data_IF_682277363529
#
_entry.id   IF_682277363529
#
_cell.length_a   1.000
_cell.length_b   1.000
_cell.length_c   1.000
_cell.angle_alpha   90.00
_cell.angle_beta   90.00
_cell.angle_gamma   90.00
#
_symmetry.space_group_name_H-M   'P 1'
#
loop_
_entity.id
_entity.type
_entity.pdbx_description
1 polymer ?
#
# COMPACT_ATOMS: atom_id res chain seq x y z
N UNK A 1 -25.11 -3.77 7.94
CA UNK A 1 -24.22 -3.14 7.87
C UNK A 1 -22.59 -3.45 8.06
N UNK A 2 -22.31 -2.73 7.06
CA UNK A 2 -20.58 -3.11 6.94
C UNK A 2 -19.53 -2.27 8.44
N UNK A 3 -19.49 -3.00 9.10
CA UNK A 3 -18.68 -2.51 10.46
C UNK A 3 -17.24 -2.28 9.63
N UNK A 4 -17.00 -1.07 9.11
CA UNK A 4 -15.66 -1.05 8.48
C UNK A 4 -15.03 -0.33 9.50
N UNK A 5 -13.91 -1.36 9.88
CA UNK A 5 -13.34 -1.24 11.56
C UNK A 5 -12.32 0.20 10.88
N UNK A 6 -12.16 0.80 12.05
CA UNK A 6 -10.84 2.17 11.67
C UNK A 6 -9.67 1.46 11.52
N UNK A 7 -9.17 1.76 10.10
CA UNK A 7 -7.91 0.90 9.71
C UNK A 7 -6.68 0.65 10.69
N UNK A 8 -6.09 -0.11 10.32
CA UNK A 8 -4.96 -0.38 11.51
C UNK A 8 -3.54 0.08 10.94
N UNK A 9 -3.17 0.79 11.58
CA UNK A 9 -1.88 1.27 10.29
C UNK A 9 -0.22 0.63 10.83
N UNK A 10 -1.06 0.03 11.88
CA UNK A 10 0.43 -1.00 12.40
C UNK A 10 0.71 -1.97 11.60
N UNK A 11 -0.55 -2.70 11.75
CA UNK A 11 -0.92 -3.82 10.60
C UNK A 11 -0.79 -3.64 9.33
N UNK A 12 -1.03 -3.04 8.39
CA UNK A 12 -1.05 -2.25 7.16
C UNK A 12 0.92 -1.74 7.10
N UNK A 13 1.40 -1.34 7.93
CA UNK A 13 2.77 -1.30 7.81
C UNK A 13 3.96 -2.56 7.97
N UNK A 14 3.00 -3.11 8.91
CA UNK A 14 3.60 -5.07 8.92
C UNK A 14 3.49 -6.19 7.81
N UNK A 15 2.13 -5.60 6.77
CA UNK A 15 1.65 -6.54 5.59
C UNK A 15 2.91 -5.54 4.75
N UNK A 16 3.16 -4.11 4.56
CA UNK A 16 3.80 -3.55 3.63
C UNK A 16 5.20 -4.36 3.66
N UNK A 17 5.81 -4.16 5.05
CA UNK A 17 7.09 -4.72 4.82
C UNK A 17 7.29 -6.08 4.60
N UNK A 18 6.63 -7.16 4.82
CA UNK A 18 6.09 -8.66 4.64
C UNK A 18 6.57 -8.34 3.09
N UNK A 19 5.36 -8.13 2.13
CA UNK A 19 4.65 -8.53 1.14
C UNK A 19 4.90 -7.51 0.38
N UNK A 20 5.45 -6.29 0.38
CA UNK A 20 4.88 -4.99 -0.50
C UNK A 20 6.85 -4.91 -1.08
N UNK A 21 7.58 -4.26 0.07
CA UNK A 21 8.65 -3.71 0.11
C UNK A 21 9.91 -4.51 -0.56
N UNK A 22 9.77 -6.03 -0.68
CA UNK A 22 11.07 -6.37 -1.27
C UNK A 22 10.92 -6.10 -2.83
N UNK A 23 9.98 -6.46 -3.48
CA UNK A 23 9.21 -6.12 -5.26
C UNK A 23 9.78 -4.78 -4.99
N UNK A 24 9.44 -3.84 -4.12
CA UNK A 24 9.37 -2.86 -4.60
C UNK A 24 10.60 -1.48 -4.78
N UNK A 25 11.72 -2.48 -3.32
CA UNK A 25 13.33 -1.93 -3.62
C UNK A 25 13.66 -2.83 -4.51
N UNK A 26 13.37 -3.61 -5.37
CA UNK A 26 13.85 -4.24 -6.46
C UNK A 26 13.52 -3.56 -7.49
N UNK A 27 12.10 -3.17 -7.47
CA UNK A 27 11.80 -2.31 -8.42
C UNK A 27 11.76 -0.63 -8.87
N UNK A 28 12.29 -0.43 -7.50
CA UNK A 28 13.21 0.83 -7.54
C UNK A 28 14.69 0.68 -7.78
N UNK A 29 15.01 -0.10 -8.36
CA UNK A 29 16.51 -0.23 -9.26
C UNK A 29 17.52 0.43 -7.86
N UNK A 30 16.83 0.87 -6.67
CA UNK A 30 17.97 1.33 -5.78
C UNK A 30 18.14 0.45 -4.36
N UNK A 31 17.35 -0.71 -4.47
CA UNK A 31 17.47 -1.29 -3.09
C UNK A 31 16.45 -0.44 -1.98
N UNK A 32 16.12 0.65 -2.31
CA UNK A 32 15.29 1.26 -1.37
C UNK A 32 13.70 1.13 -1.89
N UNK A 33 12.41 0.65 -0.94
CA UNK A 33 11.40 0.04 -1.57
C UNK A 33 10.54 1.50 -1.24
N UNK A 34 10.83 2.28 -0.31
CA UNK A 34 9.99 3.58 -0.36
C UNK A 34 9.83 4.32 -1.70
N UNK A 35 10.96 4.31 -2.13
CA UNK A 35 11.32 5.33 -3.49
C UNK A 35 10.23 4.97 -4.41
N UNK A 36 9.55 4.12 -4.08
CA UNK A 36 8.22 3.46 -5.38
C UNK A 36 6.93 4.38 -4.77
N UNK A 37 6.58 4.74 -3.08
CA UNK A 37 5.97 5.40 -2.95
C UNK A 37 6.14 7.25 -3.11
N UNK A 38 7.60 7.44 -3.14
CA UNK A 38 7.60 8.76 -3.60
C UNK A 38 7.92 9.22 -4.82
N UNK A 39 7.57 8.26 -5.91
CA UNK A 39 7.95 8.69 -7.14
C UNK A 39 7.25 10.05 -7.40
N UNK A 40 8.20 10.82 -8.31
CA UNK A 40 7.50 11.87 -8.88
C UNK A 40 6.58 11.83 -10.03
N UNK A 41 7.17 10.98 -10.77
CA UNK A 41 5.91 10.01 -11.96
C UNK A 41 4.76 9.04 -11.28
N UNK A 42 4.86 9.11 -10.40
CA UNK A 42 3.54 8.02 -9.35
C UNK A 42 2.02 8.52 -10.48
N UNK A 43 1.56 7.09 -10.82
CA UNK A 43 -0.02 7.24 -11.05
C UNK A 43 -0.95 7.48 -9.97
N UNK A 44 -0.42 7.27 -8.65
CA UNK A 44 -1.36 7.62 -7.67
C UNK A 44 -1.44 8.77 -7.24
N UNK A 45 -2.55 9.41 -7.74
CA UNK A 45 -2.85 11.16 -7.35
C UNK A 45 -3.92 11.07 -6.13
N UNK A 46 -4.36 9.83 -6.19
CA UNK A 46 -5.38 10.41 -4.89
C UNK A 46 -5.80 8.96 -4.35
N UNK A 47 -6.60 8.80 -2.62
CA UNK A 47 -6.39 7.99 -2.08
C UNK A 47 -7.22 6.72 -2.81
N UNK A 48 -7.96 7.06 -3.75
CA UNK A 48 -9.00 6.25 -4.08
C UNK A 48 -7.88 5.63 -5.07
N UNK A 49 -7.05 5.86 -5.55
CA UNK A 49 -5.85 5.26 -6.68
C UNK A 49 -5.02 4.39 -5.70
N UNK A 50 -5.03 4.80 -4.95
CA UNK A 50 -3.79 4.01 -4.01
C UNK A 50 -4.50 2.85 -3.03
N UNK A 51 -6.15 2.68 -2.77
CA UNK A 51 -6.94 1.67 -2.99
C UNK A 51 -6.31 0.50 -3.63
N UNK A 52 -7.50 1.01 -5.31
CA UNK A 52 -7.16 0.60 -6.15
C UNK A 52 -5.51 -0.07 -6.64
N UNK A 53 -4.75 0.48 -6.66
CA UNK A 53 -3.47 0.09 -6.73
C UNK A 53 -3.15 -0.81 -5.58
N UNK A 54 -3.31 -1.14 -4.71
CA UNK A 54 -2.98 -2.44 -3.44
C UNK A 54 -3.88 -3.20 -3.76
N UNK A 55 -5.26 -3.12 -4.14
CA UNK A 55 -6.27 -4.49 -4.69
C UNK A 55 -5.70 -4.93 -5.91
N UNK A 56 -4.75 -4.28 -6.83
CA UNK A 56 -4.73 -4.87 -8.29
C UNK A 56 -3.30 -5.44 -7.65
N UNK A 57 -2.26 -5.07 -6.73
CA UNK A 57 -1.15 -5.74 -6.45
C UNK A 57 -1.55 -6.75 -5.56
N UNK A 58 -2.48 -6.97 -4.74
CA UNK A 58 -2.55 -8.28 -3.71
C UNK A 58 -3.59 -9.61 -5.02
N UNK A 59 -4.30 -8.88 -5.80
CA UNK A 59 -4.64 -9.98 -6.87
C UNK A 59 -3.63 -10.24 -7.96
N UNK A 60 -2.91 -9.33 -8.79
CA UNK A 60 -2.07 -10.08 -9.62
C UNK A 60 -0.89 -10.97 -8.88
N UNK A 61 -0.46 -10.57 -7.78
CA UNK A 61 0.70 -11.29 -6.83
C UNK A 61 -0.06 -12.21 -5.85
N UNK A 62 -1.38 -12.85 -6.08
CA UNK A 62 -1.85 -13.47 -5.36
C UNK A 62 -1.78 -13.68 -3.41
N UNK A 63 -1.58 -12.25 -3.05
CA UNK A 63 -0.84 -11.70 -1.76
C UNK A 63 -1.94 -12.67 -0.25
N UNK A 64 -2.66 -12.46 -0.95
CA UNK A 64 -4.13 -13.56 0.15
C UNK A 64 -4.31 -12.78 1.06
N UNK A 65 -4.55 -11.11 0.79
CA UNK A 65 -4.87 -10.34 1.62
C UNK A 65 -6.62 -10.04 1.53
N UNK A 66 -6.71 -9.89 3.22
CA UNK A 66 -8.32 -9.48 3.00
C UNK A 66 -8.77 -8.21 2.55
N UNK A 67 -9.97 -7.49 2.27
CA UNK A 67 -10.54 -6.50 1.96
C UNK A 67 -9.77 -5.69 3.11
N UNK A 68 -9.82 -6.16 4.63
CA UNK A 68 -9.71 -5.09 5.64
C UNK A 68 -7.72 -4.68 5.73
N UNK A 69 -6.47 -5.76 5.53
CA UNK A 69 -5.38 -5.80 5.40
C UNK A 69 -5.55 -4.85 4.50
N UNK A 70 -5.86 -4.97 3.04
CA UNK A 70 -6.08 -3.97 1.76
C UNK A 70 -6.15 -2.29 2.29
N UNK A 71 -7.07 -2.24 3.16
CA UNK A 71 -7.41 -0.91 3.65
C UNK A 71 -6.47 -0.50 4.54
N UNK A 72 -5.97 -1.26 5.51
CA UNK A 72 -5.02 -1.04 6.44
C UNK A 72 -3.44 -0.36 5.80
N UNK A 73 -3.38 -1.21 5.00
CA UNK A 73 -1.95 -1.24 4.14
C UNK A 73 -2.13 0.24 3.23
N UNK A 74 -3.06 0.74 2.73
CA UNK A 74 -3.68 2.13 2.16
C UNK A 74 -3.60 3.10 3.15
N UNK A 75 -4.12 3.06 3.84
CA UNK A 75 -4.22 3.71 5.28
C UNK A 75 -2.80 4.28 5.86
N UNK A 76 -1.90 3.25 5.94
CA UNK A 76 -0.50 3.37 6.83
C UNK A 76 0.13 4.06 5.65
N UNK A 77 0.01 3.60 4.22
CA UNK A 77 0.97 4.32 2.65
C UNK A 77 0.35 5.77 2.31
N UNK A 78 -0.77 6.13 2.52
CA UNK A 78 -1.13 7.26 2.39
C UNK A 78 -0.98 7.95 4.16
N UNK A 79 -0.79 7.90 5.17
CA UNK A 79 -0.45 8.71 6.28
C UNK A 79 1.04 8.52 5.87
N UNK A 80 1.90 7.51 5.59
CA UNK A 80 3.60 7.83 5.67
C UNK A 80 4.10 8.35 4.42
N UNK A 81 3.08 8.19 3.59
CA UNK A 81 4.23 8.94 2.16
C UNK A 81 3.09 9.59 1.34
N UNK A 82 2.20 9.14 1.12
CA UNK A 82 1.16 10.44 0.39
C UNK A 82 0.17 11.60 0.91
N UNK A 83 -0.02 11.40 1.65
CA UNK A 83 -0.90 12.47 2.84
C UNK A 83 -1.97 13.06 2.14
N UNK A 84 -2.87 11.79 1.41
CA UNK A 84 -4.02 12.43 0.35
C UNK A 84 -4.81 13.07 1.67
N UNK A 85 -6.16 14.07 1.13
CA UNK A 85 -7.30 14.62 2.04
C UNK A 85 -8.52 13.84 1.80
#
# INVERSE_FOLDING_TARGET
>A
MSAYATPDLANGKKIDQQKCYSCHAKKSGFGNGDMIYTRSDSKVKNLQNLKSMVAMCNTELRLDLFPEDEADVAAFLNKQFYKFK
#
